data_IF_330453157056
#
_entry.id   IF_330453157056
#
_cell.length_a   1.000
_cell.length_b   1.000
_cell.length_c   1.000
_cell.angle_alpha   90.00
_cell.angle_beta   90.00
_cell.angle_gamma   90.00
#
_symmetry.space_group_name_H-M   'P 1'
#
loop_
_entity.id
_entity.type
_entity.pdbx_description
1 polymer ?
#
# COMPACT_ATOMS: atom_id res chain seq x y z
N UNK A 1 -0.67 5.95 -7.43
CA UNK A 1 0.65 6.43 -7.42
C UNK A 1 1.29 7.90 -7.94
N UNK A 2 0.39 8.86 -8.45
CA UNK A 2 0.40 10.06 -8.77
C UNK A 2 0.29 10.92 -7.27
N UNK A 3 -0.69 10.64 -6.50
CA UNK A 3 -0.97 11.24 -5.12
C UNK A 3 0.24 10.67 -4.00
N UNK A 4 0.16 9.61 -4.33
CA UNK A 4 1.46 8.84 -3.11
C UNK A 4 2.55 9.07 -3.35
N UNK A 5 3.30 9.57 -4.52
CA UNK A 5 4.76 9.52 -4.83
C UNK A 5 4.66 10.90 -5.47
N UNK A 6 4.87 10.54 -6.79
CA UNK A 6 4.96 12.15 -7.71
C UNK A 6 4.49 13.25 -7.27
N UNK A 7 3.79 13.58 -6.47
CA UNK A 7 2.90 14.74 -6.11
C UNK A 7 3.69 15.03 -4.69
N UNK A 8 4.00 14.56 -4.02
CA UNK A 8 4.99 14.47 -3.11
C UNK A 8 6.56 15.04 -3.17
N UNK A 9 6.99 14.50 -4.10
CA UNK A 9 8.10 15.03 -4.49
C UNK A 9 8.19 16.51 -5.06
N UNK A 10 9.04 17.16 -4.72
CA UNK A 10 9.32 18.72 -5.00
C UNK A 10 9.63 19.17 -6.43
N UNK A 11 9.75 20.16 -7.06
CA UNK A 11 10.28 20.08 -8.18
C UNK A 11 11.41 19.61 -8.91
N UNK A 12 12.49 20.24 -7.95
CA UNK A 12 13.73 19.76 -8.02
C UNK A 12 13.95 18.21 -8.07
N UNK A 13 13.38 17.39 -7.34
CA UNK A 13 13.37 15.81 -6.91
C UNK A 13 12.71 15.14 -8.47
N UNK A 14 11.44 16.24 -9.40
CA UNK A 14 11.11 15.71 -10.13
C UNK A 14 11.99 15.80 -11.95
N UNK A 15 12.70 16.95 -11.66
CA UNK A 15 13.67 17.50 -12.12
C UNK A 15 14.50 16.31 -12.16
N UNK A 16 15.46 16.49 -11.29
CA UNK A 16 16.46 15.20 -11.11
C UNK A 16 16.17 13.98 -11.86
N UNK A 17 14.86 13.44 -11.43
CA UNK A 17 13.86 11.75 -11.44
C UNK A 17 14.38 12.62 -13.45
N UNK A 18 13.73 13.38 -13.67
CA UNK A 18 13.30 13.15 -15.66
C UNK A 18 14.79 13.35 -16.20
N UNK A 19 15.80 13.92 -15.45
CA UNK A 19 17.07 14.00 -16.25
C UNK A 19 18.42 12.58 -15.92
N UNK A 20 17.56 11.81 -14.63
CA UNK A 20 18.81 10.58 -13.82
C UNK A 20 17.98 9.64 -14.12
N UNK A 21 16.51 9.57 -14.53
CA UNK A 21 15.99 8.27 -15.08
C UNK A 21 15.28 7.45 -13.52
N UNK A 22 16.65 7.69 -12.36
CA UNK A 22 16.41 7.25 -11.09
C UNK A 22 16.74 7.85 -10.06
N UNK A 23 16.29 8.10 -8.88
CA UNK A 23 16.68 8.39 -7.72
C UNK A 23 16.90 7.92 -6.58
N UNK A 24 17.14 8.46 -5.46
CA UNK A 24 17.72 7.63 -4.08
C UNK A 24 17.48 8.69 -3.22
N UNK A 25 15.99 8.20 -2.08
CA UNK A 25 15.35 9.38 -1.28
C UNK A 25 15.64 8.40 -0.18
N UNK A 26 15.81 9.29 1.24
CA UNK A 26 16.16 8.77 2.39
C UNK A 26 14.42 7.94 2.39
N UNK A 27 14.85 6.81 3.49
CA UNK A 27 13.74 6.04 4.07
C UNK A 27 13.78 6.02 5.72
N UNK A 28 12.75 6.21 6.22
CA UNK A 28 12.67 6.25 7.46
C UNK A 28 12.47 5.25 7.73
N UNK A 29 12.70 3.92 6.86
CA UNK A 29 12.67 2.43 7.74
C UNK A 29 13.58 1.56 7.18
N UNK A 30 14.74 2.08 6.67
CA UNK A 30 15.65 1.98 6.52
C UNK A 30 16.89 2.21 5.58
N UNK A 31 17.02 0.97 4.24
CA UNK A 31 17.90 1.73 2.83
C UNK A 31 17.41 2.45 2.43
N UNK A 32 17.96 3.63 1.74
CA UNK A 32 17.38 4.86 0.84
C UNK A 32 16.07 4.26 -0.50
N UNK A 33 15.38 4.88 -0.50
CA UNK A 33 14.58 3.88 -1.72
C UNK A 33 14.62 4.71 -2.79
N UNK A 34 15.07 3.68 -4.02
CA UNK A 34 14.80 3.97 -5.37
C UNK A 34 13.89 4.02 -6.19
N UNK A 35 13.43 5.18 -6.57
CA UNK A 35 12.94 5.20 -7.70
C UNK A 35 12.65 5.73 -8.55
N UNK A 36 12.88 4.96 -9.52
CA UNK A 36 12.88 5.07 -11.21
C UNK A 36 11.59 5.75 -11.72
N UNK A 37 11.87 6.31 -12.41
CA UNK A 37 10.61 7.29 -13.08
C UNK A 37 9.91 6.65 -14.14
N UNK A 38 10.38 4.99 -14.95
CA UNK A 38 9.51 4.27 -15.35
C UNK A 38 8.38 3.56 -14.49
N UNK A 39 8.39 3.85 -12.79
CA UNK A 39 7.58 3.12 -12.04
C UNK A 39 6.16 4.08 -12.11
N UNK A 40 6.76 5.67 -12.41
CA UNK A 40 5.69 6.23 -12.22
C UNK A 40 4.91 6.79 -13.53
N UNK A 41 5.58 6.38 -14.59
CA UNK A 41 5.05 6.73 -16.14
C UNK A 41 3.91 5.04 -16.52
N UNK A 42 4.47 3.92 -15.44
CA UNK A 42 3.91 2.85 -16.03
C UNK A 42 2.78 2.89 -15.09
N UNK A 43 2.67 3.45 -13.34
CA UNK A 43 1.97 3.19 -12.51
C UNK A 43 0.30 3.61 -13.09
N UNK A 44 -0.03 4.19 -14.00
CA UNK A 44 -0.54 5.17 -14.73
C UNK A 44 -1.63 3.90 -15.30
N UNK A 45 -0.90 3.13 -15.94
CA UNK A 45 -1.39 1.69 -16.41
C UNK A 45 -2.33 0.41 -15.65
N UNK A 46 -1.71 0.91 -14.41
CA UNK A 46 -2.29 0.14 -12.58
C UNK A 46 -2.96 0.08 -12.02
N UNK A 47 -3.79 1.73 -12.47
CA UNK A 47 -5.07 2.09 -11.28
C UNK A 47 -6.04 1.31 -11.33
N UNK A 48 -5.94 0.07 -10.26
CA UNK A 48 -6.82 -0.89 -10.31
C UNK A 48 -8.38 -0.23 -9.98
N UNK A 49 -8.04 0.48 -8.96
CA UNK A 49 -9.30 1.11 -8.66
C UNK A 49 -10.41 2.01 -9.09
N UNK A 50 -10.10 2.61 -9.92
CA UNK A 50 -10.69 3.21 -11.44
C UNK A 50 -11.55 1.88 -12.02
N UNK A 51 -11.60 0.87 -12.12
CA UNK A 51 -12.37 -0.53 -12.42
C UNK A 51 -13.71 -0.62 -11.48
N UNK A 52 -15.02 -0.74 -11.88
CA UNK A 52 -15.91 -1.11 -11.10
C UNK A 52 -15.79 -2.59 -10.20
N UNK A 53 -15.36 -3.41 -10.19
CA UNK A 53 -14.82 -4.29 -9.39
C UNK A 53 -13.71 -4.90 -9.23
N UNK A 54 -13.03 -5.63 -8.45
CA UNK A 54 -11.84 -6.16 -8.72
C UNK A 54 -12.35 -8.33 -8.47
N UNK A 55 -11.74 -8.64 -9.28
CA UNK A 55 -12.50 -10.02 -9.40
C UNK A 55 -11.31 -11.22 -8.85
N UNK A 56 -11.95 -10.56 -7.60
CA UNK A 56 -10.40 -11.61 -6.25
C UNK A 56 -11.81 -12.43 -5.68
N UNK A 57 -11.95 -13.92 -5.90
CA UNK A 57 -12.70 -14.16 -5.41
C UNK A 57 -12.61 -15.29 -4.22
N UNK A 58 -11.03 -14.97 -3.79
CA UNK A 58 -11.06 -16.13 -2.60
C UNK A 58 -10.45 -15.15 -1.40
N UNK A 59 -10.69 -15.80 -0.14
CA UNK A 59 -10.67 -15.10 1.19
C UNK A 59 -9.61 -14.03 1.21
N UNK A 60 -10.36 -12.95 1.81
CA UNK A 60 -9.11 -11.35 1.62
C UNK A 60 -8.94 -11.01 2.96
N UNK A 61 -7.89 -10.61 3.68
CA UNK A 61 -7.69 -9.85 5.12
C UNK A 61 -6.84 -8.97 4.37
N UNK A 62 -6.97 -7.21 4.39
CA UNK A 62 -6.33 -5.92 4.71
C UNK A 62 -6.23 -6.00 5.94
N UNK A 63 -5.44 -5.78 6.09
CA UNK A 63 -4.60 -5.12 7.49
C UNK A 63 -3.97 -3.58 6.95
N UNK A 64 -3.99 -2.82 7.77
CA UNK A 64 -3.37 -1.59 7.68
C UNK A 64 -3.77 -0.04 9.03
N UNK A 65 -2.67 0.14 8.84
CA UNK A 65 -2.35 1.06 9.49
C UNK A 65 -2.95 2.67 9.83
N UNK A 66 -3.78 2.81 10.84
CA UNK A 66 -4.26 4.05 10.76
C UNK A 66 -3.37 5.14 10.39
N UNK A 67 -1.95 5.28 11.29
CA UNK A 67 -1.14 6.36 11.60
C UNK A 67 0.11 5.84 10.05
N UNK A 68 -0.51 5.40 9.01
CA UNK A 68 0.11 4.90 7.55
C UNK A 68 0.51 6.30 7.32
N UNK A 69 1.58 6.59 6.88
CA UNK A 69 2.08 8.37 6.55
C UNK A 69 2.06 8.26 4.86
N UNK A 70 2.37 6.46 4.64
CA UNK A 70 2.55 6.51 3.20
C UNK A 70 1.31 5.93 2.00
N UNK A 71 0.69 5.62 2.93
CA UNK A 71 -1.14 4.90 2.56
C UNK A 71 -1.87 5.22 3.21
N UNK A 72 -2.79 6.14 2.89
CA UNK A 72 -4.49 6.35 3.28
C UNK A 72 -4.89 4.62 4.00
N UNK A 73 -4.96 4.96 4.94
CA UNK A 73 -5.82 3.81 5.44
C UNK A 73 -7.41 3.54 4.56
N UNK A 74 -7.73 4.46 4.25
CA UNK A 74 -9.29 4.75 3.47
C UNK A 74 -8.81 3.89 2.05
N UNK A 75 -7.81 4.01 1.40
CA UNK A 75 -7.74 2.68 0.24
C UNK A 75 -8.05 1.34 0.53
N UNK A 76 -7.83 0.65 1.60
CA UNK A 76 -8.13 -0.80 2.26
C UNK A 76 -9.93 -0.80 2.07
N UNK A 77 -10.58 0.40 2.27
CA UNK A 77 -12.07 0.55 2.57
C UNK A 77 -12.27 0.43 1.08
N UNK A 78 -11.79 1.21 0.06
CA UNK A 78 -12.08 1.26 -1.29
C UNK A 78 -11.51 -0.05 -2.01
N UNK A 79 -10.46 -0.57 -1.52
CA UNK A 79 -10.39 -2.34 -1.95
C UNK A 79 -11.53 -3.18 -1.43
N UNK A 80 -11.85 -3.25 -0.43
CA UNK A 80 -12.72 -3.84 0.08
C UNK A 80 -14.29 -4.17 -0.70
N UNK A 81 -14.82 -2.23 -0.94
CA UNK A 81 -15.77 -2.28 -1.66
C UNK A 81 -15.85 -3.01 -2.79
N UNK A 82 -14.50 -3.00 -3.73
CA UNK A 82 -14.61 -3.76 -5.42
C UNK A 82 -14.26 -4.59 -5.15
N UNK A 83 -14.19 -5.62 -4.50
CA UNK A 83 -13.46 -7.06 -4.17
C UNK A 83 -14.99 -7.97 -4.11
N UNK A 84 -14.85 -8.79 -5.24
CA UNK A 84 -15.64 -9.63 -5.67
C UNK A 84 -15.79 -10.54 -4.72
N UNK A 85 -15.21 -11.11 -3.65
CA UNK A 85 -15.15 -12.35 -2.77
C UNK A 85 -16.29 -11.83 -1.69
N UNK A 86 -16.98 -12.64 -1.35
CA UNK A 86 -18.11 -12.09 -0.27
C UNK A 86 -17.50 -12.53 1.19
N UNK A 87 -15.97 -13.30 1.52
CA UNK A 87 -15.31 -13.16 2.36
C UNK A 87 -14.45 -12.21 2.51
N UNK A 88 -14.62 -10.73 2.57
CA UNK A 88 -13.36 -9.74 2.82
C UNK A 88 -13.60 -9.60 4.04
N UNK A 89 -12.32 -9.27 5.04
CA UNK A 89 -12.52 -7.86 6.11
C UNK A 89 -10.99 -7.22 5.89
N UNK A 90 -11.46 -6.46 6.50
CA UNK A 90 -10.39 -5.00 6.65
C UNK A 90 -10.19 -5.05 8.45
N UNK A 91 -9.37 -4.94 8.99
CA UNK A 91 -8.21 -4.60 10.37
C UNK A 91 -7.89 -3.26 10.06
N UNK A 92 -8.48 -2.78 10.54
CA UNK A 92 -7.46 -1.27 10.70
C UNK A 92 -6.44 -0.87 12.30
N UNK A 93 -5.76 -0.56 12.26
CA UNK A 93 -5.04 -0.53 13.43
C UNK A 93 -4.70 0.86 14.03
N UNK A 94 -5.66 1.27 15.02
CA UNK A 94 -5.29 2.84 15.46
C UNK A 94 -4.22 3.39 15.34
N UNK A 95 -3.38 3.02 15.86
CA UNK A 95 -1.73 3.25 16.02
C UNK A 95 -0.76 2.63 15.43
N UNK A 96 -0.94 2.03 14.11
CA UNK A 96 -0.32 1.48 13.14
C UNK A 96 0.41 2.19 12.49
N UNK A 97 1.81 2.22 12.27
CA UNK A 97 2.35 2.53 11.22
C UNK A 97 2.68 1.81 9.65
N UNK A 98 2.99 2.28 8.66
CA UNK A 98 3.39 1.95 7.10
C UNK A 98 4.20 0.45 7.25
N UNK A 99 5.02 0.45 8.52
CA UNK A 99 5.39 -1.06 8.25
C UNK A 99 4.66 -1.96 9.19
N UNK A 100 3.79 -1.94 10.23
CA UNK A 100 3.38 -2.65 10.81
C UNK A 100 4.50 -3.59 11.41
N UNK A 101 5.29 -3.33 12.01
CA UNK A 101 6.49 -4.11 12.68
C UNK A 101 6.40 -4.34 14.04
N UNK A 102 5.52 -3.35 14.74
CA UNK A 102 5.81 -3.68 16.19
C UNK A 102 5.56 -5.51 16.78
N UNK A 103 5.49 -5.30 17.84
CA UNK A 103 5.50 -6.94 18.29
C UNK A 103 4.19 -7.47 18.29
N UNK A 104 3.10 -6.22 18.75
CA UNK A 104 1.67 -6.61 19.03
C UNK A 104 0.73 -6.36 17.21
N UNK A 105 1.71 -5.91 16.10
CA UNK A 105 1.42 -5.76 14.93
C UNK A 105 1.13 -7.14 13.96
N UNK A 106 2.73 -7.69 14.66
CA UNK A 106 3.36 -8.77 14.22
C UNK A 106 2.80 -9.96 14.38
N UNK A 107 1.95 -10.09 15.74
CA UNK A 107 0.89 -11.28 16.19
C UNK A 107 -0.17 -11.06 15.41
N UNK A 108 -0.90 -9.89 15.49
CA UNK A 108 -2.14 -9.76 14.23
C UNK A 108 -1.87 -10.62 12.93
N UNK A 109 -0.76 -10.04 12.40
CA UNK A 109 -0.56 -10.67 11.68
C UNK A 109 -0.43 -12.25 11.38
N UNK A 110 0.34 -12.75 12.26
CA UNK A 110 0.39 -14.40 12.30
C UNK A 110 -0.57 -14.78 13.03
N UNK A 111 -1.52 -13.98 13.75
CA UNK A 111 -2.71 -14.44 13.79
C UNK A 111 -3.74 -15.21 12.83
N UNK A 112 -3.90 -13.83 11.97
CA UNK A 112 -4.42 -13.77 10.56
C UNK A 112 -4.24 -14.79 9.84
N UNK A 113 -3.30 -14.91 9.81
CA UNK A 113 -2.41 -15.36 8.96
C UNK A 113 -2.55 -17.20 9.10
N UNK A 114 -2.91 -17.58 10.65
CA UNK A 114 -3.27 -18.73 10.95
C UNK A 114 -4.26 -19.19 10.90
N UNK A 115 -5.58 -17.69 10.86
CA UNK A 115 -7.02 -18.11 10.68
C UNK A 115 -7.43 -18.39 9.46
N UNK A 116 -6.30 -17.80 8.30
CA UNK A 116 -7.16 -18.26 6.68
C UNK A 116 -6.31 -19.57 6.61
N UNK A 117 -5.11 -20.15 7.02
CA UNK A 117 -4.77 -21.27 7.09
C UNK A 117 -5.79 -22.58 7.13
N UNK A 118 -6.42 -22.62 8.52
CA UNK A 118 -7.28 -22.84 9.03
C UNK A 118 -8.65 -23.12 8.27
N UNK A 119 -8.84 -22.32 7.32
CA UNK A 119 -10.33 -21.89 6.95
C UNK A 119 -11.28 -21.22 7.09
N UNK A 120 -10.69 -20.24 8.05
CA UNK A 120 -11.52 -19.36 8.97
C UNK A 120 -11.93 -18.05 8.81
#
# INVERSE_FOLDING_TARGET
TDYLLWERLDESLRERLRRERVISLPSPYGEPYIIALHLIEEAAAHRLLNRTELPIHCPVRLIHGMHDADAPWSVSIQVAEKLTSPDTRVILVKDGEHTLSREPDLRLLTRTLGEMLDGR
#
